data_IF_336747794136
#
_entry.id   IF_336747794136
#
_cell.length_a   1.000
_cell.length_b   1.000
_cell.length_c   1.000
_cell.angle_alpha   90.00
_cell.angle_beta   90.00
_cell.angle_gamma   90.00
#
_symmetry.space_group_name_H-M   'P 1'
#
loop_
_entity.id
_entity.type
_entity.pdbx_description
1 polymer ?
#
# COMPACT_ATOMS: atom_id res chain seq x y z
N UNK A 1 -3.89 6.91 12.22
CA UNK A 1 -4.27 7.31 10.92
C UNK A 1 -3.33 8.44 10.40
N UNK A 2 -3.21 9.97 11.06
CA UNK A 2 -2.24 10.81 10.07
C UNK A 2 -1.10 10.46 10.06
N UNK A 3 -0.34 9.74 10.96
CA UNK A 3 1.00 9.86 11.29
C UNK A 3 1.29 8.59 10.12
N UNK A 4 0.51 7.84 10.04
CA UNK A 4 0.61 6.55 9.03
C UNK A 4 0.45 7.09 7.83
N UNK A 5 -0.50 8.02 7.41
CA UNK A 5 -0.73 8.54 6.32
C UNK A 5 0.30 9.49 5.87
N UNK A 6 0.83 10.42 6.36
CA UNK A 6 2.17 11.10 6.10
C UNK A 6 3.49 10.47 6.22
N UNK A 7 3.75 9.15 6.46
CA UNK A 7 4.72 8.12 5.96
C UNK A 7 4.39 7.60 5.05
N UNK A 8 3.16 7.31 4.44
CA UNK A 8 2.96 6.65 3.01
C UNK A 8 3.02 7.96 2.21
N UNK A 9 2.64 9.12 2.41
CA UNK A 9 3.03 10.36 1.40
C UNK A 9 4.95 10.82 1.41
N UNK A 10 5.02 10.47 2.43
CA UNK A 10 6.78 10.79 2.36
C UNK A 10 7.30 9.89 1.53
N UNK A 11 7.04 8.39 1.83
CA UNK A 11 7.09 7.29 0.86
C UNK A 11 6.86 7.31 -0.73
N UNK A 12 5.82 7.96 -0.98
CA UNK A 12 5.26 7.86 -2.23
C UNK A 12 6.09 8.97 -3.09
N UNK A 13 6.25 10.20 -2.01
CA UNK A 13 6.80 11.59 -2.71
C UNK A 13 8.53 10.84 -3.06
N UNK A 14 9.34 9.99 -2.07
CA UNK A 14 10.25 10.18 -2.22
C UNK A 14 10.91 8.72 -3.47
N UNK A 15 10.04 8.40 -3.57
CA UNK A 15 9.46 7.23 -4.95
C UNK A 15 9.29 8.09 -6.29
N UNK A 16 8.91 9.34 -6.23
CA UNK A 16 8.39 10.23 -7.63
C UNK A 16 10.16 10.52 -7.85
N UNK A 17 10.40 11.47 -6.67
CA UNK A 17 11.67 11.99 -7.05
C UNK A 17 12.67 10.85 -7.38
N UNK A 18 13.30 9.93 -6.86
CA UNK A 18 13.96 9.06 -7.69
C UNK A 18 13.69 8.40 -9.44
N UNK A 19 12.20 8.58 -9.33
CA UNK A 19 12.02 8.17 -11.00
C UNK A 19 12.46 8.96 -11.48
N UNK A 20 12.06 10.51 -11.38
CA UNK A 20 12.93 11.87 -11.76
C UNK A 20 14.33 11.74 -11.96
N UNK A 21 14.94 11.63 -10.99
CA UNK A 21 16.75 11.73 -11.20
C UNK A 21 17.06 9.75 -12.30
N UNK A 22 16.39 9.34 -12.13
CA UNK A 22 16.53 8.21 -12.87
C UNK A 22 17.09 7.07 -12.30
N UNK A 23 16.93 7.09 -11.03
CA UNK A 23 17.63 6.46 -10.17
C UNK A 23 16.68 5.40 -9.00
N UNK A 24 15.50 5.66 -9.57
CA UNK A 24 14.67 3.91 -9.04
C UNK A 24 14.77 2.88 -9.12
N UNK A 25 14.70 2.09 -8.38
CA UNK A 25 15.13 0.73 -8.82
C UNK A 25 13.89 -0.23 -8.37
N UNK A 26 13.28 -1.02 -9.52
CA UNK A 26 11.89 -1.48 -9.44
C UNK A 26 11.47 -1.86 -8.12
N UNK A 27 11.94 -2.61 -7.34
CA UNK A 27 12.38 -3.09 -6.01
C UNK A 27 11.89 -2.50 -4.92
N UNK A 28 12.01 -0.87 -5.42
CA UNK A 28 11.18 0.07 -4.19
C UNK A 28 10.06 0.35 -4.69
N UNK A 29 9.49 -0.30 -5.40
CA UNK A 29 8.35 0.28 -5.92
C UNK A 29 7.49 -0.44 -4.83
N UNK A 30 7.97 -1.87 -5.07
CA UNK A 30 7.23 -2.88 -4.45
C UNK A 30 7.61 -2.85 -2.75
N UNK A 31 8.28 -1.99 -2.07
CA UNK A 31 8.12 -1.59 -0.74
C UNK A 31 6.98 -0.60 -0.79
N UNK A 32 6.77 0.48 -1.79
CA UNK A 32 6.24 1.41 -1.83
C UNK A 32 4.56 1.25 -1.75
N UNK A 33 4.46 -0.02 -2.73
CA UNK A 33 3.09 -0.80 -2.97
C UNK A 33 2.37 -1.32 -1.65
N UNK A 34 3.75 -2.23 -1.43
CA UNK A 34 3.61 -3.14 -0.19
C UNK A 34 3.15 -2.09 1.11
N UNK A 35 3.39 -1.17 1.81
CA UNK A 35 3.31 -0.29 2.35
C UNK A 35 2.24 0.26 2.38
N UNK A 36 2.05 1.24 0.93
CA UNK A 36 0.81 2.70 1.37
C UNK A 36 -0.34 1.74 1.21
N UNK A 37 -0.64 0.33 -0.14
CA UNK A 37 -1.97 -0.25 0.14
C UNK A 37 -2.36 -0.53 1.24
N UNK A 38 -1.28 -1.39 2.11
CA UNK A 38 -1.73 -1.91 3.39
C UNK A 38 -2.50 -1.02 4.59
N UNK A 39 -1.54 0.04 4.71
CA UNK A 39 -1.96 1.55 5.46
C UNK A 39 -2.94 2.01 5.03
N UNK A 40 -3.39 2.29 3.53
CA UNK A 40 -4.82 2.73 2.96
C UNK A 40 -5.44 2.03 3.63
N UNK A 41 -5.81 0.48 3.49
CA UNK A 41 -6.72 -0.24 3.77
C UNK A 41 -6.79 -0.30 5.70
N UNK A 42 -5.88 -0.26 6.08
CA UNK A 42 -5.89 -0.51 7.70
C UNK A 42 -6.34 1.32 8.15
N UNK A 43 -6.47 2.22 7.23
CA UNK A 43 -7.18 3.69 8.15
C UNK A 43 -8.29 4.12 7.50
N UNK A 44 -8.87 2.92 6.46
CA UNK A 44 -10.21 3.34 5.88
C UNK A 44 -10.98 1.87 6.38
N UNK A 45 -10.27 0.79 7.47
CA UNK A 45 -11.05 0.09 8.12
C UNK A 45 -11.27 0.70 9.57
N UNK A 46 -10.44 1.83 10.52
CA UNK A 46 -10.19 2.49 11.43
C UNK A 46 -11.33 4.15 11.44
N UNK A 47 -11.67 4.28 10.08
CA UNK A 47 -12.37 5.44 10.00
C UNK A 47 -13.71 4.98 9.78
N UNK A 48 -13.99 3.14 8.94
CA UNK A 48 -15.32 2.77 9.16
C UNK A 48 -15.54 2.38 10.65
N UNK A 49 -15.03 2.05 11.65
CA UNK A 49 -14.80 1.96 12.61
C UNK A 49 -15.20 3.08 13.82
N UNK A 50 -14.77 4.27 13.64
CA UNK A 50 -15.13 5.37 13.93
C UNK A 50 -16.35 6.00 13.45
N UNK A 51 -16.95 5.82 12.22
CA UNK A 51 -18.15 6.05 12.29
C UNK A 51 -19.15 5.45 12.56
N UNK A 52 -18.94 3.93 13.21
CA UNK A 52 -20.04 2.85 13.46
C UNK A 52 -20.58 2.65 12.25
N UNK A 53 -22.11 2.18 13.05
CA UNK A 53 -23.06 1.60 11.93
C UNK A 53 -23.41 2.56 10.61
N UNK A 54 -22.84 3.84 10.48
CA UNK A 54 -22.74 4.69 9.05
C UNK A 54 -21.44 4.74 8.50
N UNK A 55 -20.35 3.92 8.54
CA UNK A 55 -19.29 3.05 8.21
C UNK A 55 -19.14 2.44 7.29
N UNK A 56 -20.57 1.81 7.42
CA UNK A 56 -20.71 0.61 6.49
C UNK A 56 -22.16 1.01 5.34
N UNK A 57 -22.47 1.59 5.44
CA UNK A 57 -23.56 2.65 4.40
C UNK A 57 -22.36 3.35 3.80
N UNK A 58 -23.75 3.24 2.02
CA UNK A 58 -22.95 3.90 0.63
C UNK A 58 -23.00 5.33 0.94
N UNK A 59 -23.69 6.30 2.10
CA UNK A 59 -23.50 7.36 2.43
C UNK A 59 -22.37 8.39 2.12
N UNK A 60 -21.17 7.16 3.07
CA UNK A 60 -19.98 7.68 3.41
C UNK A 60 -19.10 6.66 2.25
N UNK A 61 -18.04 7.28 1.90
CA UNK A 61 -16.89 6.98 0.89
C UNK A 61 -16.36 5.99 1.77
N UNK A 62 -16.00 4.96 2.72
CA UNK A 62 -15.56 4.73 3.40
C UNK A 62 -15.12 3.28 3.15
N UNK A 63 -16.04 2.44 2.77
CA UNK A 63 -16.70 1.10 2.11
C UNK A 63 -16.05 1.14 0.94
N UNK A 64 -16.28 2.24 -0.17
CA UNK A 64 -16.14 2.12 -1.65
C UNK A 64 -14.52 2.34 -1.91
N UNK A 65 -13.95 3.37 -0.99
CA UNK A 65 -12.27 2.82 -0.89
C UNK A 65 -12.23 1.49 -0.21
N UNK A 66 -12.32 0.76 1.07
CA UNK A 66 -12.29 -0.05 1.38
C UNK A 66 -12.04 -1.02 0.20
N UNK A 67 -13.42 -1.46 -0.92
CA UNK A 67 -12.99 -2.42 -1.67
C UNK A 67 -12.05 -2.18 -2.74
N UNK A 68 -12.06 -0.66 -3.15
CA UNK A 68 -10.86 -0.42 -4.67
C UNK A 68 -9.81 -0.44 -3.55
N UNK A 69 -9.32 -0.76 -2.71
CA UNK A 69 -8.48 -1.08 -1.63
C UNK A 69 -7.76 -2.48 -1.76
N UNK A 70 -8.97 -3.27 -1.70
CA UNK A 70 -8.80 -4.46 -1.71
C UNK A 70 -8.41 -4.99 -3.27
N UNK A 71 -8.84 -4.51 -3.92
CA UNK A 71 -8.72 -4.52 -5.67
C UNK A 71 -6.81 -4.36 -5.72
N UNK A 72 -6.43 -2.86 -5.50
CA UNK A 72 -5.36 -2.70 -5.38
C UNK A 72 -4.31 -3.41 -4.80
N UNK A 73 -4.51 -4.02 -3.54
CA UNK A 73 -3.78 -5.42 -3.10
C UNK A 73 -3.55 -6.07 -3.52
N UNK A 74 -4.60 -7.17 -4.73
CA UNK A 74 -4.03 -7.67 -5.58
C UNK A 74 -4.00 -7.41 -6.75
N UNK A 75 -4.35 -6.77 -7.62
CA UNK A 75 -3.68 -6.54 -8.88
C UNK A 75 -2.15 -5.87 -9.15
N UNK A 76 -1.68 -6.13 -10.32
CA UNK A 76 0.14 -5.41 -10.32
C UNK A 76 0.72 -5.98 -9.61
N UNK A 77 1.18 -7.36 -8.92
CA UNK A 77 1.60 -7.89 -7.85
C UNK A 77 0.81 -7.57 -6.58
N UNK A 78 0.61 -9.12 -6.28
CA UNK A 78 -0.44 -8.81 -4.73
C UNK A 78 0.95 -9.08 -3.71
N UNK A 79 0.33 -8.57 -2.75
CA UNK A 79 1.06 -8.84 -1.53
C UNK A 79 1.91 -9.85 -1.27
N UNK A 80 1.28 -10.46 -1.54
CA UNK A 80 2.38 -11.81 -1.17
C UNK A 80 3.77 -11.59 -2.62
N UNK A 81 3.33 -11.85 -3.85
CA UNK A 81 4.62 -11.23 -4.56
C UNK A 81 5.45 -10.03 -3.63
N UNK A 82 4.98 -9.08 -3.60
CA UNK A 82 5.98 -7.74 -3.26
C UNK A 82 7.08 -8.64 -1.97
N UNK A 83 6.04 -9.19 -1.27
CA UNK A 83 6.89 -9.49 -0.10
C UNK A 83 7.99 -10.23 -0.69
N UNK A 84 7.86 -11.26 -1.68
CA UNK A 84 9.12 -12.36 -1.96
C UNK A 84 9.64 -11.66 -2.63
N UNK A 85 9.67 -10.49 -3.35
CA UNK A 85 10.63 -9.49 -4.09
C UNK A 85 11.49 -9.16 -3.08
N UNK A 86 11.25 -8.76 -1.94
CA UNK A 86 11.63 -8.12 -0.88
C UNK A 86 12.45 -8.63 -0.09
N UNK A 87 11.88 -10.03 0.06
CA UNK A 87 12.29 -11.39 0.78
C UNK A 87 13.78 -11.51 -0.22
N UNK A 88 13.56 -11.32 -1.23
CA UNK A 88 14.90 -11.97 -2.44
C UNK A 88 16.16 -10.95 -1.95
N UNK A 89 15.38 -9.38 -2.03
CA UNK A 89 16.55 -8.60 -1.68
C UNK A 89 17.14 -8.97 -0.51
N UNK A 90 16.36 -8.86 0.43
CA UNK A 90 16.96 -8.75 1.80
C UNK A 90 17.86 -10.56 2.08
N UNK A 91 17.80 -11.44 1.46
CA UNK A 91 18.46 -12.77 1.91
C UNK A 91 19.32 -13.13 0.85
N UNK A 92 19.23 -12.95 -0.36
CA UNK A 92 20.27 -13.09 -1.46
C UNK A 92 19.14 -14.37 -2.23
N UNK A 93 18.32 -14.72 -2.08
CA UNK A 93 17.37 -16.08 -2.73
C UNK A 93 16.28 -16.22 -3.31
N UNK A 94 16.35 -16.74 -4.15
CA UNK A 94 14.90 -16.40 -5.13
C UNK A 94 13.91 -17.05 -4.73
N UNK A 95 12.73 -16.56 -4.27
CA UNK A 95 11.43 -17.54 -4.31
C UNK A 95 11.09 -17.95 -5.19
N UNK A 96 10.97 -16.92 -6.08
CA UNK A 96 10.80 -17.58 -7.49
C UNK A 96 11.86 -18.10 -8.49
N UNK A 97 11.69 -19.14 -8.91
CA UNK A 97 12.51 -19.47 -10.03
C UNK A 97 12.32 -19.48 -11.31
#
# INVERSE_FOLDING_TARGET
>A
MMLELQKAQLLAWRLGVLKDAGELDPRQISVGKLNNVREALDVCREARTILGANGITSEYPVMRHANNLESVLTYEGTSEIHTLILGEVLTGERALA
#
